data_IF_944327108722
#
_entry.id   IF_944327108722
#
_cell.length_a   1.000
_cell.length_b   1.000
_cell.length_c   1.000
_cell.angle_alpha   90.00
_cell.angle_beta   90.00
_cell.angle_gamma   90.00
#
_symmetry.space_group_name_H-M   'P 1'
#
loop_
_entity.id
_entity.type
_entity.pdbx_description
1 polymer ?
#
# COMPACT_ATOMS: atom_id res chain seq x y z
N UNK A 1 -13.55 -13.07 2.73
CA UNK A 1 -13.10 -11.44 2.33
C UNK A 1 -12.31 -10.50 2.79
N UNK A 2 -11.74 -9.77 2.11
CA UNK A 2 -10.72 -8.88 2.54
C UNK A 2 -11.16 -7.59 2.61
N UNK A 3 -10.79 -6.83 3.40
CA UNK A 3 -10.99 -5.39 3.15
C UNK A 3 -9.41 -4.56 3.96
N UNK A 4 -8.85 -3.70 3.39
CA UNK A 4 -7.58 -2.68 3.40
C UNK A 4 -7.77 -1.28 4.06
N UNK A 5 -7.19 -0.97 4.49
CA UNK A 5 -7.04 0.09 5.50
C UNK A 5 -5.65 0.42 5.58
N UNK A 6 -5.24 1.76 5.63
CA UNK A 6 -4.06 2.59 5.87
C UNK A 6 -3.84 2.58 7.59
N UNK A 7 -2.71 2.49 7.97
CA UNK A 7 -2.38 2.75 9.72
C UNK A 7 -0.54 3.41 9.75
N UNK A 8 -0.46 3.91 11.23
CA UNK A 8 0.54 4.15 11.10
C UNK A 8 1.64 4.91 10.58
N UNK A 9 1.07 5.70 9.90
CA UNK A 9 2.04 6.64 8.80
C UNK A 9 3.10 7.04 9.46
N UNK A 10 4.22 7.11 8.99
CA UNK A 10 5.38 8.15 9.99
C UNK A 10 6.48 8.65 8.63
N UNK A 11 6.97 9.50 8.80
CA UNK A 11 8.34 10.37 8.00
C UNK A 11 9.74 10.39 8.52
N UNK A 12 10.69 9.93 8.08
CA UNK A 12 11.77 10.68 8.01
C UNK A 12 12.56 11.17 7.10
N UNK A 13 13.01 12.42 7.23
CA UNK A 13 13.71 13.63 5.88
C UNK A 13 12.28 13.52 5.04
N UNK A 14 12.49 13.15 3.71
CA UNK A 14 12.25 13.12 2.24
C UNK A 14 11.05 11.56 2.32
N UNK A 15 11.50 10.70 2.91
CA UNK A 15 11.06 9.29 2.80
C UNK A 15 9.56 9.10 3.65
N UNK A 16 8.56 8.69 3.19
CA UNK A 16 7.63 8.65 3.99
C UNK A 16 6.70 7.30 3.83
N UNK A 17 5.88 6.69 5.14
CA UNK A 17 5.90 5.59 5.15
C UNK A 17 4.63 5.09 5.97
N UNK A 18 3.77 3.91 5.14
CA UNK A 18 2.53 3.90 5.91
C UNK A 18 2.00 2.14 6.13
N UNK A 19 1.37 1.90 6.76
CA UNK A 19 1.08 0.73 6.88
C UNK A 19 -0.16 0.30 6.06
N UNK A 20 -0.05 -0.58 5.43
CA UNK A 20 -1.55 -1.47 4.71
C UNK A 20 -1.66 -2.63 5.52
N UNK A 21 -2.85 -2.39 5.59
CA UNK A 21 -3.29 -3.20 6.64
C UNK A 21 -4.26 -4.32 6.45
N UNK A 22 -4.26 -5.84 5.87
CA UNK A 22 -5.14 -6.34 5.04
C UNK A 22 -6.14 -7.50 6.00
N UNK A 23 -7.21 -7.04 6.52
CA UNK A 23 -8.07 -8.02 7.45
C UNK A 23 -8.76 -8.67 6.50
N UNK A 24 -9.09 -9.91 6.72
CA UNK A 24 -9.67 -11.11 6.73
C UNK A 24 -11.35 -11.15 7.80
N UNK A 25 -12.39 -11.01 6.62
CA UNK A 25 -13.79 -10.50 7.67
C UNK A 25 -14.58 -11.86 7.08
N UNK A 26 -14.25 -12.83 6.70
CA UNK A 26 -14.89 -13.89 6.33
C UNK A 26 -14.53 -14.57 7.68
N UNK A 27 -15.34 -16.15 8.27
CA UNK A 27 -15.60 -16.35 8.70
C UNK A 27 -14.36 -17.52 8.64
N UNK A 28 -13.64 -18.07 7.60
CA UNK A 28 -12.72 -18.77 7.12
C UNK A 28 -11.44 -18.62 6.71
N UNK A 29 -10.15 -18.93 7.13
CA UNK A 29 -9.06 -18.42 6.62
C UNK A 29 -8.59 -18.23 5.45
N UNK A 30 -7.92 -17.39 5.01
CA UNK A 30 -7.38 -16.84 3.57
C UNK A 30 -5.85 -17.60 3.68
N UNK A 31 -5.65 -17.42 2.84
CA UNK A 31 -4.07 -17.37 2.01
C UNK A 31 -3.43 -16.45 1.03
N UNK A 32 -2.78 -15.64 1.28
CA UNK A 32 -2.08 -14.61 0.15
C UNK A 32 -0.41 -15.01 -0.08
N UNK A 33 -0.48 -14.55 -1.19
CA UNK A 33 1.68 -14.71 -1.58
C UNK A 33 2.11 -13.43 -2.17
N UNK A 34 2.86 -12.90 -1.25
CA UNK A 34 3.69 -11.88 -2.15
C UNK A 34 3.28 -10.93 -1.84
N UNK A 35 3.01 -10.02 -2.62
CA UNK A 35 2.81 -8.12 -2.54
C UNK A 35 1.32 -7.83 -3.10
N UNK A 36 0.59 -6.49 -2.25
CA UNK A 36 -0.28 -6.06 -3.20
C UNK A 36 -0.13 -5.61 -3.64
N UNK A 37 -1.02 -5.49 -5.51
CA UNK A 37 -1.25 -4.56 -6.08
C UNK A 37 -1.59 -3.36 -5.59
N UNK A 38 -1.37 -2.02 -6.32
CA UNK A 38 -1.74 -0.69 -5.87
C UNK A 38 -2.16 0.21 -7.13
N UNK A 39 -2.94 0.94 -7.13
CA UNK A 39 -3.34 2.40 -8.02
C UNK A 39 -3.75 3.29 -7.26
N UNK A 40 -3.18 4.62 -7.34
CA UNK A 40 -3.62 5.58 -6.48
C UNK A 40 -4.63 6.39 -7.78
N UNK A 41 -5.47 6.88 -7.45
CA UNK A 41 -6.89 7.45 -7.86
C UNK A 41 -7.34 8.72 -7.34
N UNK A 42 -7.84 9.63 -7.94
CA UNK A 42 -8.21 11.01 -7.33
C UNK A 42 -9.67 10.73 -8.58
N UNK A 43 -10.64 11.77 -8.20
CA UNK A 43 -12.02 12.10 -8.76
C UNK A 43 -11.46 12.23 -10.67
N UNK A 44 -10.66 12.48 -10.95
CA UNK A 44 -10.41 13.09 -12.44
C UNK A 44 -9.96 11.42 -12.83
N UNK A 45 -9.59 10.33 -12.45
CA UNK A 45 -9.41 8.66 -12.57
C UNK A 45 -8.02 8.55 -11.87
N UNK A 46 -7.40 7.59 -12.97
CA UNK A 46 -6.27 7.11 -12.13
C UNK A 46 -4.86 7.91 -12.08
N UNK A 47 -4.02 8.13 -10.94
CA UNK A 47 -3.01 8.69 -10.51
C UNK A 47 -1.47 8.10 -10.75
N UNK A 48 -0.74 8.34 -11.51
CA UNK A 48 0.44 7.53 -11.97
C UNK A 48 1.04 6.78 -10.47
N UNK A 49 1.13 5.50 -10.75
CA UNK A 49 1.62 4.81 -9.69
C UNK A 49 2.14 3.69 -10.40
N UNK A 50 4.03 3.65 -9.75
CA UNK A 50 4.80 2.62 -9.97
C UNK A 50 5.53 1.66 -8.74
N UNK A 51 4.36 0.34 -8.94
CA UNK A 51 4.49 -0.18 -7.71
C UNK A 51 6.17 -0.84 -7.68
N UNK A 52 7.15 -0.86 -7.04
CA UNK A 52 8.40 -1.55 -6.75
C UNK A 52 8.19 -2.50 -5.77
N UNK A 53 8.37 -3.34 -5.41
CA UNK A 53 8.43 -4.97 -4.77
C UNK A 53 9.99 -5.39 -5.01
N UNK A 54 10.32 -4.41 -3.10
CA UNK A 54 11.17 -5.03 -2.12
C UNK A 54 11.03 -6.60 -1.38
N UNK A 55 12.72 -7.26 -1.68
CA UNK A 55 12.17 -8.61 -0.89
C UNK A 55 12.03 -9.66 -1.20
N UNK A 56 11.90 -10.90 -0.69
CA UNK A 56 11.43 -12.09 -1.03
C UNK A 56 9.47 -12.09 -0.97
N UNK A 57 9.05 -12.86 -1.91
CA UNK A 57 7.53 -13.25 -1.35
C UNK A 57 7.16 -13.94 -0.55
N UNK A 58 6.50 -13.58 0.30
CA UNK A 58 6.40 -15.15 1.18
C UNK A 58 4.53 -15.46 1.18
N UNK A 59 4.52 -16.52 2.09
CA UNK A 59 3.30 -16.77 1.78
C UNK A 59 2.90 -16.80 3.25
N UNK A 60 1.60 -16.08 3.88
CA UNK A 60 0.60 -15.82 5.02
C UNK A 60 -0.49 -16.30 4.70
N UNK A 61 -0.92 -16.67 5.81
CA UNK A 61 -2.03 -17.65 6.16
C UNK A 61 -2.74 -16.43 7.23
N UNK A 62 -3.92 -16.04 6.80
CA UNK A 62 -4.73 -15.29 7.57
C UNK A 62 -5.89 -15.80 8.47
N UNK A 63 -5.48 -15.72 9.38
CA UNK A 63 -7.02 -16.53 9.92
C UNK A 63 -8.69 -15.77 10.00
N UNK A 64 -9.62 -16.69 10.30
CA UNK A 64 -10.57 -15.70 10.03
C UNK A 64 -10.75 -14.76 11.22
N UNK A 65 -11.47 -13.47 11.10
CA UNK A 65 -11.04 -12.34 11.86
C UNK A 65 -9.68 -11.80 11.86
N UNK A 66 -8.67 -12.23 11.50
CA UNK A 66 -7.26 -12.17 11.34
C UNK A 66 -7.12 -10.49 10.49
N UNK A 67 -5.53 -10.13 10.60
CA UNK A 67 -5.25 -9.58 9.42
C UNK A 67 -3.38 -9.87 9.45
N UNK A 68 -3.29 -9.14 8.38
CA UNK A 68 -1.74 -9.22 7.72
C UNK A 68 -1.33 -7.46 7.45
N UNK A 69 -0.21 -7.59 7.31
CA UNK A 69 0.05 -6.23 6.88
C UNK A 69 1.47 -6.44 5.83
N UNK A 70 1.21 -4.85 5.14
CA UNK A 70 1.95 -4.47 4.06
C UNK A 70 2.82 -3.32 4.31
N UNK A 71 4.12 -2.99 4.02
CA UNK A 71 5.07 -1.97 4.64
C UNK A 71 4.70 -1.14 3.03
N UNK A 72 4.27 -0.11 2.88
CA UNK A 72 4.73 1.23 1.68
C UNK A 72 5.40 2.41 1.89
N UNK A 73 6.25 2.37 1.18
CA UNK A 73 7.37 3.23 1.37
C UNK A 73 7.11 4.11 -0.07
N UNK A 74 7.93 5.71 -0.02
CA UNK A 74 8.13 6.72 -1.03
C UNK A 74 9.13 8.12 -0.61
N UNK A 75 9.33 8.56 -1.71
CA UNK A 75 9.71 9.71 -1.33
C UNK A 75 8.68 10.98 -1.51
N UNK A 76 8.92 12.33 -0.67
CA UNK A 76 8.60 13.16 -1.36
C UNK A 76 9.57 13.94 -1.70
N UNK A 77 10.99 13.52 -2.48
CA UNK A 77 11.85 14.41 -3.01
C UNK A 77 10.64 14.72 -4.89
N UNK A 78 11.29 15.69 -5.48
CA UNK A 78 10.92 15.62 -7.05
C UNK A 78 12.32 14.62 -7.65
N UNK A 79 11.98 14.29 -8.59
CA UNK A 79 12.76 13.81 -9.68
C UNK A 79 12.76 15.04 -10.56
N UNK A 80 14.33 15.49 -11.72
CA UNK A 80 14.52 16.24 -11.85
C UNK A 80 13.66 16.67 -13.21
N UNK A 81 12.37 15.84 -13.70
CA UNK A 81 11.41 16.81 -14.25
C UNK A 81 10.14 16.79 -13.90
N UNK A 82 10.35 16.52 -12.24
CA UNK A 82 8.87 17.31 -11.75
C UNK A 82 9.14 18.77 -11.07
N UNK A 83 7.61 19.07 -11.36
CA UNK A 83 7.33 20.22 -10.33
C UNK A 83 6.66 20.11 -9.41
N UNK A 84 6.21 21.39 -8.62
CA UNK A 84 5.45 21.07 -7.52
C UNK A 84 3.75 21.53 -7.35
N UNK A 85 2.88 20.36 -7.91
CA UNK A 85 3.03 19.14 -6.88
C UNK A 85 3.36 17.85 -7.91
N UNK A 86 4.63 17.36 -7.25
CA UNK A 86 4.88 16.51 -7.87
C UNK A 86 4.35 15.52 -9.07
N UNK A 87 3.27 14.79 -8.82
CA UNK A 87 2.44 14.06 -9.06
C UNK A 87 0.98 14.90 -8.81
N UNK A 88 -0.64 14.30 -9.62
CA UNK A 88 -1.50 14.97 -9.25
C UNK A 88 -1.92 13.94 -7.79
N UNK A 89 -2.53 14.82 -7.26
CA UNK A 89 -3.23 14.26 -5.54
C UNK A 89 -3.73 13.64 -5.81
N UNK A 90 -3.53 12.07 -5.49
CA UNK A 90 -4.49 11.12 -5.12
C UNK A 90 -5.65 11.29 -3.47
N UNK A 91 -6.60 10.71 -4.00
CA UNK A 91 -7.50 10.89 -2.54
C UNK A 91 -7.95 9.01 -2.10
N UNK A 92 -7.81 8.40 -3.07
CA UNK A 92 -7.71 7.05 -2.66
C UNK A 92 -6.69 6.13 -3.10
N UNK A 93 -6.40 4.70 -3.00
CA UNK A 93 -5.62 3.79 -3.18
C UNK A 93 -6.84 2.82 -3.01
N UNK A 94 -6.21 1.93 -4.57
CA UNK A 94 -7.17 0.48 -4.92
C UNK A 94 -5.76 -0.27 -4.48
N UNK A 95 -6.23 -1.53 -3.98
CA UNK A 95 -5.29 -2.22 -3.45
C UNK A 95 -5.88 -3.74 -4.51
N UNK A 96 -5.20 -4.56 -4.43
CA UNK A 96 -5.62 -5.61 -5.53
C UNK A 96 -4.70 -6.61 -4.51
N UNK A 97 -5.44 -7.60 -3.12
CA UNK A 97 -4.69 -8.53 -3.06
C UNK A 97 -4.46 -9.71 -3.87
N UNK A 98 -2.91 -10.43 -3.41
CA UNK A 98 -2.47 -11.27 -4.47
C UNK A 98 -4.16 -12.39 -4.42
N UNK A 99 -4.51 -12.87 -5.98
CA UNK A 99 -4.78 -13.83 -6.28
C UNK A 99 -6.51 -13.49 -6.41
N UNK A 100 -6.22 -11.67 -6.22
CA UNK A 100 -7.78 -11.67 -6.34
C UNK A 100 -8.10 -10.61 -7.05
N UNK A 101 -9.03 -10.59 -8.36
CA UNK A 101 -9.65 -9.89 -8.97
C UNK A 101 -10.42 -8.86 -9.06
N UNK A 102 -11.00 -8.36 -7.76
CA UNK A 102 -10.92 -7.12 -7.33
C UNK A 102 -10.17 -6.39 -6.46
N UNK A 103 -10.06 -5.07 -6.89
CA UNK A 103 -9.83 -4.36 -5.87
C UNK A 103 -10.05 -3.84 -4.78
N UNK A 104 -9.68 -3.41 -3.54
CA UNK A 104 -10.18 -2.86 -2.43
C UNK A 104 -9.89 -1.41 -2.55
N UNK A 105 -10.85 -0.78 -1.59
CA UNK A 105 -10.26 0.51 -1.37
C UNK A 105 -10.34 1.23 -0.30
N UNK A 106 -9.02 2.02 0.21
CA UNK A 106 -8.66 2.97 1.38
C UNK A 106 -8.48 4.38 0.86
N UNK A 107 -8.64 5.21 2.01
CA UNK A 107 -8.52 6.05 1.62
C UNK A 107 -7.41 7.08 1.67
N UNK A 108 -6.65 7.80 0.78
CA UNK A 108 -5.07 7.99 0.47
C UNK A 108 -5.28 9.39 0.98
N UNK A 109 -4.74 10.04 2.34
CA UNK A 109 -4.18 11.13 2.70
C UNK A 109 -3.05 11.24 2.97
N UNK A 110 -1.71 10.71 2.40
CA UNK A 110 -0.60 10.91 2.54
C UNK A 110 0.14 11.69 1.49
N UNK A 111 -1.28 12.87 0.62
CA UNK A 111 -0.60 13.74 -0.33
C UNK A 111 0.18 12.93 -1.83
N UNK A 112 0.86 13.48 -3.13
CA UNK A 112 1.31 12.98 -4.21
C UNK A 112 2.59 12.14 -3.74
N UNK A 113 2.84 11.57 -4.88
CA UNK A 113 3.71 9.92 -4.40
C UNK A 113 4.99 10.87 -5.58
N UNK A 114 5.83 11.18 -5.34
CA UNK A 114 7.05 11.70 -6.14
C UNK A 114 7.59 10.81 -6.97
N UNK A 115 8.32 11.01 -7.86
CA UNK A 115 9.29 9.99 -8.96
C UNK A 115 7.97 9.46 -9.79
N UNK A 116 7.33 10.24 -10.01
CA UNK A 116 6.19 9.30 -11.48
C UNK A 116 5.60 8.38 -10.76
N UNK A 117 4.67 9.12 -9.46
CA UNK A 117 4.08 8.02 -8.21
C UNK A 117 4.92 6.41 -7.77
N UNK A 118 5.95 6.79 -7.60
CA UNK A 118 6.91 4.83 -7.35
C UNK A 118 6.51 4.70 -5.76
N UNK A 119 5.89 3.95 -5.28
CA UNK A 119 5.83 3.02 -4.08
C UNK A 119 6.38 2.00 -3.99
N UNK A 120 7.03 1.83 -3.07
CA UNK A 120 7.89 0.45 -2.61
C UNK A 120 7.42 -0.31 -1.63
N UNK A 121 7.20 -1.83 -1.65
CA UNK A 121 6.34 -2.29 -1.24
C UNK A 121 7.60 -3.41 -0.31
N UNK A 122 7.39 -3.94 0.86
CA UNK A 122 7.70 -5.21 1.56
C UNK A 122 6.81 -5.99 1.51
N UNK A 123 7.15 -7.16 1.27
CA UNK A 123 6.17 -8.46 1.40
C UNK A 123 5.17 -8.15 2.37
N UNK A 124 3.71 -8.88 1.93
CA UNK A 124 3.10 -9.22 3.41
C UNK A 124 3.62 -10.04 4.27
N UNK A 125 3.11 -9.59 5.88
CA UNK A 125 4.15 -10.53 6.58
C UNK A 125 2.91 -10.55 7.84
N UNK A 126 2.83 -11.30 8.47
CA UNK A 126 1.93 -12.05 9.42
C UNK A 126 2.05 -10.73 10.26
N UNK A 127 0.75 -10.91 10.81
CA UNK A 127 0.76 -10.21 12.37
C UNK A 127 1.63 -10.80 13.55
N UNK A 128 1.87 -9.36 14.18
CA UNK A 128 1.90 -8.38 14.71
C UNK A 128 2.34 -7.23 13.54
N UNK A 129 2.00 -6.43 13.47
CA UNK A 129 2.52 -5.21 11.94
C UNK A 129 4.23 -4.91 13.54
N UNK A 130 5.10 -4.79 12.79
CA UNK A 130 6.16 -3.93 13.79
C UNK A 130 5.90 -2.71 14.54
N UNK A 131 5.86 -2.55 15.34
CA UNK A 131 5.49 -0.89 15.86
C UNK A 131 6.76 -0.21 15.14
N UNK A 132 5.83 1.59 14.88
CA UNK A 132 6.60 2.15 14.48
C UNK A 132 7.81 2.67 15.51
N UNK A 133 9.03 2.52 15.83
CA UNK A 133 9.82 2.92 16.89
C UNK A 133 10.19 4.33 17.00
#
# INVERSE_FOLDING_TARGET
>A
MLEARLANRYAVETNRYVTLILTNTSGTPCTIRGWAGLQLVNDDGVVPTRVRRDGTPRTVTIPSHGYAWERLYWTSELAGDESVPCQPTPTRLWVIPPDQTRHLTTLWNQGPVCRHGTISLTPIAESPAPVAG
#
